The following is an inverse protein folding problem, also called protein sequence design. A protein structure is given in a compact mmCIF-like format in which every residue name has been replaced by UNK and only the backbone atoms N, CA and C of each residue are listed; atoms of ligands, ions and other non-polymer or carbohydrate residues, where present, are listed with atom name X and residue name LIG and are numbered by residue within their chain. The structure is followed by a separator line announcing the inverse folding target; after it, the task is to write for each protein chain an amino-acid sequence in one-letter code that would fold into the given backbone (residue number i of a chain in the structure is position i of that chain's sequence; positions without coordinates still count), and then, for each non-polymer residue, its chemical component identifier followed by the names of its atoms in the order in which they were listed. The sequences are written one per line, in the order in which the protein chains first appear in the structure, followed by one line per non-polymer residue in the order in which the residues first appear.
data_IF_128920893678
#
_entry.id   IF_128920893678
#
_cell.length_a   1.000
_cell.length_b   1.000
_cell.length_c   1.000
_cell.angle_alpha   90.00
_cell.angle_beta   90.00
_cell.angle_gamma   90.00
#
_symmetry.space_group_name_H-M   'P 1'
#
loop_
_entity.id
_entity.type
_entity.pdbx_description
1 polymer ?
#
# COMPACT_ATOMS: atom_id res chain seq x y z
N UNK A 1 24.41 9.80 8.08
CA UNK A 1 24.44 8.00 7.75
C UNK A 1 23.13 7.42 7.92
N UNK A 2 22.24 8.14 8.69
CA UNK A 2 20.97 7.11 8.73
C UNK A 2 20.05 7.64 7.81
N UNK A 3 19.78 8.65 7.54
CA UNK A 3 19.62 8.59 6.09
C UNK A 3 19.75 7.84 4.77
N UNK A 4 21.09 7.73 4.66
CA UNK A 4 21.69 6.62 4.15
C UNK A 4 20.79 5.32 4.20
N UNK A 5 21.35 5.01 4.66
CA UNK A 5 20.50 3.16 5.76
C UNK A 5 19.30 3.06 5.26
N UNK A 6 18.35 4.24 5.46
CA UNK A 6 17.03 3.75 5.07
C UNK A 6 16.80 4.38 3.27
N UNK A 7 17.50 4.76 2.63
CA UNK A 7 17.70 4.71 1.43
C UNK A 7 18.44 3.46 0.75
N UNK A 8 19.10 2.55 1.34
CA UNK A 8 19.36 1.08 1.00
C UNK A 8 17.87 0.04 1.06
N UNK A 9 16.84 0.40 1.56
CA UNK A 9 15.78 0.31 1.32
C UNK A 9 14.76 0.63 0.35
N UNK A 10 13.85 -0.33 -0.56
CA UNK A 10 12.97 0.53 -1.61
C UNK A 10 11.54 1.43 -0.57
N UNK A 11 11.68 1.66 0.38
CA UNK A 11 10.78 2.69 1.04
C UNK A 11 9.84 3.20 -0.02
N UNK A 12 8.97 2.49 -1.21
CA UNK A 12 8.16 2.96 -1.75
C UNK A 12 7.26 4.19 -1.13
N UNK A 13 6.55 3.83 0.48
CA UNK A 13 5.67 4.20 0.89
C UNK A 13 6.46 6.04 1.41
N UNK A 14 7.10 6.42 1.47
CA UNK A 14 8.00 7.74 1.73
C UNK A 14 8.00 8.27 0.76
N UNK A 15 7.85 7.82 -0.58
CA UNK A 15 7.74 8.86 -1.99
C UNK A 15 6.25 8.95 -2.74
N UNK A 16 5.48 8.90 -1.35
CA UNK A 16 4.17 9.46 -2.00
C UNK A 16 3.60 10.40 -0.53
N UNK A 17 2.67 11.06 -0.98
CA UNK A 17 1.91 12.35 0.20
C UNK A 17 0.64 11.74 -0.50
N UNK A 18 0.63 10.30 0.49
CA UNK A 18 -0.87 9.72 0.98
C UNK A 18 -1.03 10.13 2.28
N UNK A 19 -2.60 10.23 2.74
CA UNK A 19 -2.49 10.06 4.74
C UNK A 19 -2.01 8.57 5.57
N UNK A 20 -2.08 7.37 4.51
CA UNK A 20 -1.06 6.63 5.37
C UNK A 20 0.10 6.64 5.06
N UNK A 21 0.77 7.16 4.13
CA UNK A 21 1.91 7.24 4.44
C UNK A 21 2.74 8.32 5.74
N UNK A 22 1.99 9.46 5.13
CA UNK A 22 1.97 10.82 6.59
C UNK A 22 1.73 9.23 8.05
N UNK A 23 1.00 8.70 8.46
CA UNK A 23 0.75 8.00 9.53
C UNK A 23 1.75 7.50 9.77
N UNK A 24 2.76 6.33 8.70
CA UNK A 24 3.66 5.97 9.39
C UNK A 24 4.89 7.05 9.20
N UNK A 25 4.91 8.56 9.14
CA UNK A 25 6.18 8.86 9.50
C UNK A 25 5.91 9.54 11.15
N UNK A 26 4.36 9.42 11.45
CA UNK A 26 4.29 9.68 12.79
C UNK A 26 3.92 8.25 13.84
N UNK A 27 4.23 7.09 13.45
CA UNK A 27 4.30 5.71 13.68
C UNK A 27 6.04 5.89 13.69
N UNK A 28 6.72 6.51 13.22
CA UNK A 28 7.72 5.70 12.94
C UNK A 28 8.58 7.14 13.91
N UNK A 29 7.88 8.33 14.24
CA UNK A 29 8.76 8.88 15.39
C UNK A 29 8.02 8.19 16.39
N UNK A 30 7.16 8.36 16.51
CA UNK A 30 7.13 7.31 18.42
C UNK A 30 7.53 6.19 18.53
N UNK A 31 8.34 5.41 17.88
CA UNK A 31 9.15 4.50 18.03
C UNK A 31 10.48 4.87 17.80
N UNK A 32 10.72 5.90 17.45
CA UNK A 32 12.33 6.39 17.62
C UNK A 32 12.07 7.39 19.29
N UNK A 33 10.89 8.12 19.30
CA UNK A 33 10.80 8.62 21.01
C UNK A 33 10.83 7.57 22.46
N UNK A 34 10.30 6.52 21.99
CA UNK A 34 10.44 5.16 22.76
C UNK A 34 11.74 4.90 22.91
N UNK A 35 12.41 4.87 22.14
CA UNK A 35 13.91 4.37 21.81
C UNK A 35 15.02 4.88 22.31
N UNK A 36 14.84 6.24 22.21
CA UNK A 36 15.99 7.65 22.29
C UNK A 36 15.62 8.12 23.31
N UNK A 37 15.12 8.49 23.98
CA UNK A 37 14.81 9.10 25.14
C UNK A 37 14.40 8.50 26.28
N UNK A 38 15.80 8.72 27.27
CA UNK A 38 15.36 7.83 29.13
C UNK A 38 14.12 8.15 29.24
N UNK A 39 14.11 6.52 30.09
CA UNK A 39 12.80 6.54 31.08
C UNK A 39 12.23 7.77 31.77
N UNK A 40 10.99 8.28 31.44
CA UNK A 40 10.45 9.58 32.52
C UNK A 40 9.41 10.21 32.18
N UNK A 41 8.57 10.81 32.61
CA UNK A 41 7.48 11.28 32.39
C UNK A 41 7.31 12.20 30.95
N UNK A 42 8.45 12.72 31.15
CA UNK A 42 8.62 13.42 29.68
C UNK A 42 8.51 12.48 28.19
N UNK A 43 9.40 11.93 28.22
CA UNK A 43 8.72 10.41 27.22
C UNK A 43 7.82 9.88 27.38
N UNK A 44 6.83 9.53 28.17
CA UNK A 44 6.19 9.05 28.80
C UNK A 44 4.94 9.85 28.14
N UNK A 45 4.90 11.40 28.30
CA UNK A 45 3.90 12.01 27.77
C UNK A 45 4.34 12.33 26.16
N UNK A 46 5.52 12.30 25.55
CA UNK A 46 5.40 12.82 24.39
C UNK A 46 5.16 11.69 22.86
N UNK A 47 5.59 10.07 23.68
CA UNK A 47 5.20 9.03 22.53
C UNK A 47 4.19 9.23 22.19
N UNK A 48 2.58 9.22 22.72
CA UNK A 48 1.24 9.67 23.04
C UNK A 48 0.85 10.73 21.55
N UNK A 49 1.86 11.28 21.39
CA UNK A 49 1.95 13.08 20.41
C UNK A 49 1.32 11.94 19.33
N UNK A 50 2.74 11.63 18.99
CA UNK A 50 2.22 11.51 17.64
C UNK A 50 1.89 10.15 16.89
N UNK A 51 1.42 9.09 18.27
CA UNK A 51 0.40 8.39 18.20
C UNK A 51 -1.22 8.38 18.10
N UNK A 52 -1.23 9.44 18.48
CA UNK A 52 -2.41 10.06 18.83
C UNK A 52 -3.11 10.04 17.21
N UNK A 53 -1.95 11.28 16.69
CA UNK A 53 -1.30 11.81 15.14
C UNK A 53 -1.79 10.94 14.16
N UNK A 54 -1.27 9.66 14.51
CA UNK A 54 -0.82 8.70 13.30
C UNK A 54 -2.87 8.09 13.47
N UNK A 55 -3.02 7.65 14.61
CA UNK A 55 -4.50 7.14 14.59
C UNK A 55 -5.66 8.12 13.96
N UNK A 56 -5.56 9.64 14.11
CA UNK A 56 -6.08 10.87 13.81
C UNK A 56 -6.35 10.46 12.52
N UNK A 57 -4.69 10.73 11.81
CA UNK A 57 -4.77 10.25 10.02
C UNK A 57 -5.03 8.95 10.03
N UNK A 58 -4.85 7.65 10.08
CA UNK A 58 -5.00 6.71 9.52
C UNK A 58 -5.52 5.43 11.08
N UNK A 59 -6.76 4.92 11.23
CA UNK A 59 -6.57 4.12 11.93
C UNK A 59 -6.25 2.97 11.80
N UNK A 60 -5.79 2.49 11.14
CA UNK A 60 -4.98 1.22 10.64
C UNK A 60 -3.51 1.51 11.29
N UNK A 61 -2.90 2.13 11.10
CA UNK A 61 -1.45 2.88 11.72
C UNK A 61 -1.59 2.95 13.43
N UNK A 62 -2.60 3.80 13.57
CA UNK A 62 -3.09 4.07 14.59
C UNK A 62 -3.20 3.49 15.69
N UNK A 63 -4.01 2.26 15.54
CA UNK A 63 -4.59 1.72 16.53
C UNK A 63 -4.12 0.33 17.03
N UNK A 64 -2.60 -0.21 16.44
CA UNK A 64 -1.78 -1.29 16.70
C UNK A 64 -0.82 -0.40 17.53
N UNK A 65 -0.63 0.98 17.20
CA UNK A 65 0.36 1.59 17.95
C UNK A 65 0.12 2.01 19.18
N UNK A 66 -1.27 2.33 19.43
CA UNK A 66 -2.11 2.72 20.65
C UNK A 66 -1.85 1.86 21.59
N UNK A 67 -2.60 0.81 20.78
CA UNK A 67 -2.96 -1.26 22.03
C UNK A 67 -1.13 -1.11 22.40
N UNK A 68 -0.37 -0.81 21.89
CA UNK A 68 1.30 -1.19 22.28
C UNK A 68 1.28 -0.01 23.47
N UNK A 69 0.91 1.07 22.92
CA UNK A 69 1.38 2.05 24.13
C UNK A 69 0.66 2.05 25.24
N UNK A 70 -0.82 1.43 25.28
CA UNK A 70 -1.43 1.05 26.93
C UNK A 70 -0.87 -0.07 27.21
N UNK A 71 -0.48 -1.22 26.39
CA UNK A 71 1.01 -2.17 27.07
C UNK A 71 1.91 -2.31 27.57
N UNK A 72 2.49 -0.61 27.05
CA UNK A 72 3.69 0.04 28.01
C UNK A 72 3.53 0.12 29.53
N UNK A 73 2.29 0.98 29.15
CA UNK A 73 1.78 1.69 30.27
C UNK A 73 0.98 0.63 31.44
N UNK A 74 0.35 -0.35 30.74
CA UNK A 74 -0.20 -1.49 31.76
C UNK A 74 0.81 -2.49 32.78
N UNK A 75 1.70 -2.71 31.46
CA UNK A 75 2.71 -4.12 31.81
C UNK A 75 3.59 -3.72 33.14
N UNK A 76 3.14 -2.54 34.09
CA UNK A 76 4.07 -2.45 35.43
C UNK A 76 3.07 -3.18 36.17
N UNK A 77 1.74 -3.30 36.38
CA UNK A 77 0.62 -3.47 36.89
C UNK A 77 0.24 -4.62 37.14
N UNK A 78 0.45 -5.43 36.02
CA UNK A 78 -0.23 -6.71 35.91
C UNK A 78 1.22 -7.86 35.54
N UNK A 79 0.61 -9.20 35.94
CA UNK A 79 1.86 -10.25 36.39
C UNK A 79 2.17 -10.79 34.62
N UNK A 80 3.22 -11.13 34.31
CA UNK A 80 3.52 -12.10 32.70
C UNK A 80 2.83 -12.33 32.37
N UNK A 81 1.74 -13.48 33.12
CA UNK A 81 0.65 -14.35 31.99
C UNK A 81 -0.57 -13.28 31.62
N UNK A 82 -0.89 -12.74 32.29
CA UNK A 82 -1.67 -11.30 31.69
C UNK A 82 -0.94 -10.35 30.57
N UNK A 83 0.30 -10.27 30.89
CA UNK A 83 1.01 -9.12 29.46
C UNK A 83 1.07 -10.35 28.62
N UNK A 84 0.89 -11.65 28.49
CA UNK A 84 0.85 -12.18 27.05
C UNK A 84 -0.30 -12.46 26.71
N UNK A 85 -1.33 -12.69 27.50
CA UNK A 85 -2.59 -12.45 26.82
C UNK A 85 -3.36 -11.60 26.34
N UNK A 86 -2.65 -9.98 27.52
CA UNK A 86 -3.19 -8.84 26.30
C UNK A 86 -2.38 -9.00 25.03
N UNK A 87 -0.89 -9.42 24.47
CA UNK A 87 -0.32 -9.65 23.46
C UNK A 87 -0.82 -10.31 22.94
N UNK A 88 -1.80 -11.17 22.71
CA UNK A 88 -2.80 -12.21 22.15
C UNK A 88 -3.82 -11.24 21.31
N UNK A 89 -4.46 -10.88 22.62
CA UNK A 89 -5.47 -10.01 22.55
C UNK A 89 -5.50 -8.83 21.27
N UNK A 90 -4.38 -8.57 21.59
CA UNK A 90 -3.99 -7.09 20.81
C UNK A 90 -3.30 -7.31 19.45
N UNK A 91 -3.16 -8.74 19.21
CA UNK A 91 -3.09 -9.12 17.74
C UNK A 91 -3.81 -9.54 17.00
N UNK A 92 -5.74 -9.71 17.72
CA UNK A 92 -6.54 -9.58 16.97
C UNK A 92 -7.23 -8.32 16.95
N UNK A 93 -6.82 -6.94 17.33
CA UNK A 93 -6.97 -5.62 17.83
C UNK A 93 -8.05 -5.56 16.44
N UNK A 94 -7.19 -5.65 15.21
CA UNK A 94 -7.56 -4.96 13.75
C UNK A 94 -8.75 -5.63 13.16
N UNK A 95 -8.72 -7.21 13.23
CA UNK A 95 -9.94 -8.56 13.09
C UNK A 95 -10.73 -7.54 13.72
N UNK A 96 -11.15 -7.33 15.07
CA UNK A 96 -12.08 -7.17 15.60
C UNK A 96 -12.41 -5.70 15.68
N UNK A 97 -12.06 -4.95 15.39
CA UNK A 97 -12.68 -3.64 14.60
C UNK A 97 -13.17 -3.96 13.15
N UNK A 98 -12.82 -4.48 12.56
CA UNK A 98 -13.31 -5.18 10.89
C UNK A 98 -14.64 -5.65 11.10
N UNK A 99 -14.93 -6.50 12.24
CA UNK A 99 -16.10 -7.33 12.45
C UNK A 99 -16.69 -6.77 13.15
N UNK A 100 -16.51 -5.35 14.00
CA UNK A 100 -17.39 -4.98 14.60
C UNK A 100 -18.08 -3.63 13.71
N UNK A 101 -17.42 -3.10 13.16
CA UNK A 101 -17.74 -2.50 11.81
C UNK A 101 -18.70 -3.09 10.82
N UNK A 102 -18.40 -4.35 10.50
CA UNK A 102 -19.25 -4.94 9.55
C UNK A 102 -20.87 -5.34 10.70
N UNK A 103 -20.82 -5.51 11.72
CA UNK A 103 -21.81 -5.64 12.42
C UNK A 103 -22.44 -4.28 12.46
N UNK A 104 -22.17 -2.98 12.74
CA UNK A 104 -22.70 -1.98 12.75
C UNK A 104 -22.85 -1.61 11.26
N UNK A 105 -22.46 -1.83 10.41
CA UNK A 105 -22.70 -1.68 8.61
C UNK A 105 -23.15 -2.82 7.94
N UNK A 106 -24.37 -3.77 7.91
CA UNK A 106 -24.40 -4.79 7.13
C UNK A 106 -23.51 -4.87 5.69
N UNK A 107 -23.48 -3.39 4.90
CA UNK A 107 -22.71 -3.36 3.52
C UNK A 107 -21.32 -3.76 3.87
N UNK A 108 -20.66 -4.03 4.96
CA UNK A 108 -19.23 -3.54 5.13
C UNK A 108 -18.96 -4.92 5.87
N UNK A 109 -20.24 -5.91 5.64
CA UNK A 109 -19.44 -7.26 6.54
C UNK A 109 -18.02 -8.31 6.15
N UNK A 110 -17.34 -8.58 6.75
CA UNK A 110 -15.96 -8.98 7.24
C UNK A 110 -17.03 -11.06 7.30
N UNK A 111 -15.80 -11.13 6.75
CA UNK A 111 -16.15 -12.87 6.44
C UNK A 111 -15.17 -14.03 7.18
N UNK A 112 -15.33 -14.75 8.53
CA UNK A 112 -14.37 -15.48 8.89
C UNK A 112 -13.81 -16.83 8.11
N UNK A 113 -13.21 -17.01 7.14
CA UNK A 113 -12.82 -18.07 6.35
C UNK A 113 -11.68 -18.99 6.91
N UNK A 114 -11.66 -20.15 6.91
CA UNK A 114 -10.17 -21.13 7.47
C UNK A 114 -9.37 -21.29 6.32
N UNK A 115 -8.02 -21.09 6.29
CA UNK A 115 -7.35 -20.70 5.10
C UNK A 115 -6.86 -22.61 4.78
N UNK A 116 -7.32 -22.31 3.05
CA UNK A 116 -6.84 -23.63 2.40
C UNK A 116 -5.60 -23.28 2.49
N UNK A 117 -4.66 -24.51 2.95
CA UNK A 117 -3.41 -24.64 2.99
C UNK A 117 -2.61 -25.31 2.07
N UNK A 118 -2.48 -25.08 0.85
CA UNK A 118 -2.20 -25.63 -0.21
C UNK A 118 -0.43 -25.62 -0.76
N UNK A 119 1.07 -26.23 0.17
CA UNK A 119 2.29 -26.14 -0.69
C UNK A 119 2.26 -26.03 -1.51
N UNK A 120 0.99 -26.40 -2.59
CA UNK A 120 1.35 -26.31 -4.33
C UNK A 120 0.91 -24.73 -4.28
N UNK A 121 0.29 -24.22 -3.89
CA UNK A 121 0.36 -22.25 -4.35
C UNK A 121 1.24 -21.88 -3.33
N UNK A 122 2.09 -21.75 -2.62
CA UNK A 122 3.11 -21.46 -2.54
C UNK A 122 4.65 -21.46 -3.02
N UNK A 123 4.95 -22.63 -3.84
CA UNK A 123 5.71 -23.11 -4.63
C UNK A 123 5.43 -22.32 -6.18
N UNK A 124 4.08 -22.11 -6.52
CA UNK A 124 3.37 -21.59 -7.35
C UNK A 124 4.06 -20.52 -7.65
N UNK A 125 3.86 -19.67 -6.61
CA UNK A 125 3.43 -17.89 -6.17
C UNK A 125 5.63 -17.98 -6.07
N UNK A 126 6.52 -18.38 -5.87
CA UNK A 126 7.23 -18.17 -5.85
C UNK A 126 8.12 -19.04 -7.40
N UNK A 127 7.39 -19.41 -8.19
CA UNK A 127 8.03 -19.91 -9.37
C UNK A 127 7.39 -18.63 -10.27
N UNK A 128 6.07 -17.76 -9.85
CA UNK A 128 5.79 -16.62 -10.10
C UNK A 128 6.06 -15.66 -10.72
N UNK A 129 7.38 -15.49 -9.94
CA UNK A 129 8.12 -14.49 -9.76
C UNK A 129 8.52 -14.03 -11.22
N UNK A 130 7.92 -12.73 -12.24
CA UNK A 130 7.85 -12.28 -13.48
C UNK A 130 9.57 -12.47 -13.52
N UNK A 131 10.23 -12.73 -14.40
CA UNK A 131 11.46 -12.76 -14.92
C UNK A 131 11.28 -11.55 -16.23
N UNK A 132 10.55 -10.22 -15.96
CA UNK A 132 10.71 -9.64 -17.03
C UNK A 132 12.13 -8.92 -17.60
N UNK A 133 12.96 -9.44 -18.42
CA UNK A 133 13.69 -9.49 -19.57
C UNK A 133 13.66 -7.69 -20.01
N UNK A 134 14.33 -6.51 -19.73
CA UNK A 134 14.02 -5.18 -19.99
C UNK A 134 15.53 -4.75 -20.85
N UNK A 135 16.36 -5.14 -19.88
CA UNK A 135 17.80 -4.46 -20.77
C UNK A 135 18.27 -5.26 -19.26
N UNK A 136 19.92 -5.32 -19.36
CA UNK A 136 20.77 -5.68 -18.26
C UNK A 136 21.09 -4.61 -17.10
N UNK A 137 20.98 -3.51 -17.37
CA UNK A 137 21.19 -2.26 -16.42
C UNK A 137 19.37 -2.28 -15.42
N UNK A 138 18.52 -2.55 -16.59
CA UNK A 138 16.97 -2.68 -15.44
C UNK A 138 17.18 -4.12 -14.44
N UNK A 139 17.45 -5.30 -14.95
CA UNK A 139 17.29 -6.45 -14.50
C UNK A 139 18.42 -6.47 -13.24
N UNK A 140 19.36 -5.80 -13.46
CA UNK A 140 20.37 -5.82 -12.30
C UNK A 140 19.91 -4.83 -11.15
N UNK A 141 19.41 -4.04 -11.20
CA UNK A 141 18.27 -2.59 -10.56
C UNK A 141 17.72 -3.80 -9.96
N UNK A 142 16.70 -4.42 -10.27
CA UNK A 142 15.61 -4.98 -9.66
C UNK A 142 16.22 -6.44 -9.10
N UNK A 143 17.43 -6.65 -9.38
CA UNK A 143 17.65 -7.74 -8.61
C UNK A 143 18.26 -7.26 -6.99
N UNK A 144 19.33 -6.22 -7.14
CA UNK A 144 19.85 -5.67 -6.29
C UNK A 144 18.52 -4.99 -4.98
N UNK A 145 17.08 -4.56 -5.96
CA UNK A 145 15.98 -4.43 -5.10
C UNK A 145 15.50 -5.36 -3.98
N UNK A 146 15.43 -6.62 -4.64
CA UNK A 146 15.54 -7.76 -4.10
C UNK A 146 15.80 -8.22 -3.14
N UNK A 147 17.79 -8.09 -3.60
CA UNK A 147 18.79 -8.28 -2.57
C UNK A 147 18.70 -7.24 -1.28
N UNK A 148 18.17 -6.17 -1.72
CA UNK A 148 18.03 -4.88 -0.35
C UNK A 148 16.96 -5.80 0.89
N UNK A 149 16.04 -6.23 0.47
CA UNK A 149 14.80 -6.67 1.45
C UNK A 149 15.61 -7.68 1.96
N UNK A 150 16.27 -8.68 1.44
CA UNK A 150 16.95 -9.55 2.08
C UNK A 150 18.34 -9.19 3.12
N UNK A 151 18.84 -8.34 2.94
CA UNK A 151 20.18 -7.47 3.53
C UNK A 151 19.44 -7.00 4.70
N UNK A 152 18.34 -5.62 4.75
CA UNK A 152 17.44 -5.01 5.36
C UNK A 152 17.50 -6.31 6.42
N UNK A 153 16.77 -7.57 6.51
CA UNK A 153 16.57 -8.56 7.43
C UNK A 153 18.02 -9.17 8.29
N UNK A 154 18.96 -9.11 7.44
CA UNK A 154 20.61 -9.65 7.94
C UNK A 154 20.61 -8.69 8.61
N UNK A 155 20.73 -7.07 8.34
CA UNK A 155 20.99 -5.97 9.47
C UNK A 155 19.82 -5.75 10.45
N UNK A 156 18.78 -5.91 10.30
CA UNK A 156 17.75 -6.27 11.43
C UNK A 156 18.14 -7.05 12.71
N UNK A 157 18.63 -8.53 11.81
CA UNK A 157 18.89 -9.21 12.94
C UNK A 157 20.10 -9.09 13.82
N UNK A 158 21.41 -8.61 12.86
CA UNK A 158 22.21 -7.96 13.51
C UNK A 158 22.43 -7.03 14.82
N UNK A 159 21.61 -5.70 14.47
CA UNK A 159 21.36 -4.74 15.21
C UNK A 159 20.43 -4.97 16.45
N UNK A 160 19.47 -5.97 16.23
CA UNK A 160 18.93 -6.74 17.05
C UNK A 160 19.52 -7.46 17.87
N UNK A 161 20.67 -8.78 17.66
CA UNK A 161 21.67 -8.96 18.36
C UNK A 161 22.65 -8.22 19.11
N UNK A 162 23.14 -7.10 18.68
CA UNK A 162 23.89 -6.00 18.67
C UNK A 162 23.32 -5.40 20.39
N UNK A 163 22.14 -5.19 20.47
CA UNK A 163 21.12 -4.38 21.03
C UNK A 163 20.90 -5.05 22.27
N UNK A 164 20.58 -6.65 22.25
CA UNK A 164 20.02 -7.80 23.09
C UNK A 164 21.58 -8.27 23.79
N UNK A 165 22.53 -8.31 23.40
CA UNK A 165 24.20 -8.28 24.03
C UNK A 165 24.62 -7.46 24.67
N UNK A 166 23.88 -5.74 24.57
CA UNK A 166 24.48 -4.61 25.40
C UNK A 166 23.81 -4.50 26.20
N UNK A 167 22.07 -4.70 26.20
CA UNK A 167 21.28 -4.63 27.09
C UNK A 167 21.22 -5.85 28.54
N UNK A 168 23.13 -5.28 28.86
CA UNK A 168 23.54 -5.54 30.32
C UNK A 168 22.76 -5.38 31.82
N UNK A 169 21.98 -3.78 31.50
CA UNK A 169 21.24 -4.12 32.61
C UNK A 169 19.58 -4.53 32.57
N UNK A 170 19.23 -4.54 33.60
CA UNK A 170 17.59 -5.49 33.51
C UNK A 170 16.93 -4.14 33.15
N UNK A 171 16.71 -2.68 32.93
CA UNK A 171 16.11 -2.09 32.38
C UNK A 171 16.46 -1.91 30.91
N UNK A 172 17.21 -2.05 30.08
CA UNK A 172 17.39 -1.91 28.88
C UNK A 172 16.79 -3.33 27.78
N UNK A 173 17.03 -4.42 28.93
CA UNK A 173 16.22 -5.29 27.93
C UNK A 173 14.67 -5.79 28.58
N UNK A 174 14.72 -5.12 30.09
CA UNK A 174 12.94 -4.81 29.86
C UNK A 174 12.38 -4.00 29.18
N UNK A 175 13.26 -3.02 28.31
CA UNK A 175 12.79 -1.93 27.28
C UNK A 175 12.50 -2.39 26.05
N UNK A 176 13.74 -3.18 25.72
CA UNK A 176 13.99 -4.05 24.46
C UNK A 176 12.61 -5.08 24.14
N UNK A 177 12.30 -5.91 25.33
CA UNK A 177 11.12 -6.92 25.32
C UNK A 177 10.04 -6.29 25.56
N UNK A 178 9.96 -5.28 25.85
CA UNK A 178 8.40 -4.12 25.97
C UNK A 178 8.14 -3.87 24.12
N UNK A 179 9.28 -3.60 23.84
CA UNK A 179 9.77 -3.09 22.21
C UNK A 179 9.16 -4.08 21.14
N UNK A 180 9.60 -5.12 21.47
CA UNK A 180 9.57 -6.21 20.54
C UNK A 180 7.65 -6.74 20.61
N UNK A 181 7.16 -6.66 21.70
CA UNK A 181 5.73 -6.99 21.68
C UNK A 181 4.97 -6.52 20.43
N UNK A 182 5.49 -4.74 19.62
CA UNK A 182 4.94 -4.61 18.91
C UNK A 182 4.79 -5.03 17.59
N UNK A 183 6.39 -5.79 16.92
CA UNK A 183 6.45 -6.20 16.06
C UNK A 183 4.97 -7.74 16.32
N UNK A 184 4.95 -8.30 17.10
CA UNK A 184 4.14 -9.52 17.63
C UNK A 184 2.52 -9.03 17.18
N UNK A 185 2.92 -7.51 17.49
CA UNK A 185 1.16 -7.29 17.20
C UNK A 185 0.45 -7.33 16.02
N UNK A 186 1.74 -6.48 15.45
CA UNK A 186 1.72 -6.38 14.00
C UNK A 186 1.48 -7.27 13.26
N UNK A 187 2.22 -8.53 13.80
CA UNK A 187 2.49 -9.87 12.86
C UNK A 187 1.04 -11.18 13.12
N UNK A 188 0.70 -10.49 13.98
CA UNK A 188 -0.07 -11.18 14.25
C UNK A 188 -1.81 -10.73 13.87
N UNK A 189 -1.89 -9.55 13.86
CA UNK A 189 -3.06 -8.85 13.36
C UNK A 189 -2.58 -9.09 11.48
N UNK A 190 -1.58 -8.95 11.03
CA UNK A 190 -1.48 -9.60 9.50
C UNK A 190 -1.48 -10.81 9.24
N UNK A 191 -1.11 -11.84 10.06
CA UNK A 191 -2.06 -13.08 9.66
C UNK A 191 -3.13 -13.09 9.85
N UNK A 192 -3.63 -12.98 11.04
CA UNK A 192 -5.52 -13.09 11.11
C UNK A 192 -6.02 -12.30 9.66
N UNK A 193 -5.67 -10.90 9.31
CA UNK A 193 -6.21 -10.46 8.17
C UNK A 193 -6.16 -11.08 7.26
N UNK A 194 -5.06 -11.35 6.66
CA UNK A 194 -4.30 -12.14 5.77
C UNK A 194 -5.09 -13.43 5.00
N UNK A 195 -5.18 -14.18 6.12
CA UNK A 195 -5.16 -15.71 6.56
C UNK A 195 -6.68 -16.13 6.46
N UNK A 196 -7.28 -15.65 7.29
CA UNK A 196 -8.75 -16.04 8.29
C UNK A 196 -9.99 -14.86 7.69
N UNK A 197 -9.71 -13.59 7.40
CA UNK A 197 -10.65 -12.54 7.01
C UNK A 197 -10.89 -12.47 5.70
N UNK A 198 -12.31 -12.49 4.90
CA UNK A 198 -12.43 -11.96 3.31
C UNK A 198 -13.29 -10.91 3.75
N UNK A 199 -13.49 -9.93 2.41
CA UNK A 199 -14.14 -8.43 2.46
C UNK A 199 -14.78 -9.00 0.72
N UNK A 200 -16.03 -9.51 1.06
CA UNK A 200 -16.61 -9.94 -0.04
C UNK A 200 -17.12 -8.30 -0.45
N UNK A 201 -17.33 -6.74 0.11
CA UNK A 201 -17.66 -5.78 -0.30
C UNK A 201 -16.40 -5.38 -0.84
N UNK A 202 -15.33 -6.06 -0.47
CA UNK A 202 -14.12 -4.99 -1.54
C UNK A 202 -13.59 -6.38 -2.64
N UNK A 203 -13.25 -5.47 -3.96
CA UNK A 203 -11.92 -5.93 -5.04
C UNK A 203 -11.05 -6.82 -4.08
N UNK A 204 -10.75 -7.82 -5.00
CA UNK A 204 -9.70 -8.58 -4.38
C UNK A 204 -8.35 -7.68 -4.13
N UNK A 205 -8.06 -6.43 -5.25
CA UNK A 205 -6.74 -5.44 -4.81
C UNK A 205 -6.90 -5.18 -3.71
N UNK A 206 -8.24 -4.78 -3.18
CA UNK A 206 -8.36 -3.81 -2.33
C UNK A 206 -8.53 -4.34 -1.08
N UNK A 207 -8.82 -5.67 -1.01
CA UNK A 207 -8.61 -6.83 0.36
C UNK A 207 -7.00 -7.24 0.70
N UNK A 208 -6.07 -6.96 -0.20
CA UNK A 208 -4.82 -7.72 -0.53
C UNK A 208 -4.09 -6.55 0.17
N UNK A 209 -4.35 -5.32 -0.11
CA UNK A 209 -3.87 -3.89 0.53
C UNK A 209 -3.88 -3.54 1.71
N UNK A 210 -4.85 -4.50 2.44
CA UNK A 210 -4.77 -4.45 3.99
C UNK A 210 -3.74 -5.11 4.51
N UNK A 211 -3.24 -6.24 4.18
CA UNK A 211 -2.41 -7.43 4.81
C UNK A 211 -0.75 -6.83 3.93
N UNK A 212 -0.88 -5.83 2.71
CA UNK A 212 0.22 -5.41 2.57
C UNK A 212 0.84 -3.81 3.52
N UNK A 213 -0.22 -3.07 3.87
CA UNK A 213 0.10 -2.21 4.97
C UNK A 213 0.28 -2.48 6.40
N UNK A 214 -0.17 -3.44 6.87
CA UNK A 214 0.66 -4.11 7.86
C UNK A 214 1.70 -4.74 7.99
N UNK A 215 1.95 -4.99 6.68
CA UNK A 215 3.51 -5.52 6.44
C UNK A 215 4.19 -4.80 6.67
N UNK A 216 4.26 -3.77 5.71
CA UNK A 216 5.12 -2.29 5.72
C UNK A 216 5.54 -1.70 7.29
N UNK A 217 4.09 -1.64 8.35
CA UNK A 217 4.28 -1.31 9.29
C UNK A 217 5.01 -2.30 9.98
N UNK A 218 4.64 -3.41 9.55
CA UNK A 218 5.99 -4.73 10.49
C UNK A 218 7.68 -4.07 9.61
N UNK A 219 7.88 -3.84 8.47
CA UNK A 219 8.81 -3.05 8.14
C UNK A 219 9.24 -2.14 9.22
N UNK A 220 8.85 -1.05 9.35
CA UNK A 220 8.84 0.13 10.21
C UNK A 220 9.31 0.05 11.45
N UNK A 221 8.57 -1.14 12.20
CA UNK A 221 8.81 -1.63 13.40
C UNK A 221 9.81 -2.51 13.59
N UNK A 222 11.01 -2.66 13.03
CA UNK A 222 12.10 -3.37 12.68
C UNK A 222 13.04 -2.32 12.17
N UNK A 223 12.99 -1.49 11.72
CA UNK A 223 14.12 -0.38 10.80
C UNK A 223 15.08 0.05 12.08
N UNK A 224 14.46 0.55 13.43
CA UNK A 224 15.58 0.37 14.44
C UNK A 224 17.20 -0.20 14.42
N UNK A 225 16.38 -1.76 14.39
CA UNK A 225 17.50 -2.30 14.67
C UNK A 225 18.05 -2.88 13.08
N UNK A 226 17.26 -2.68 11.83
CA UNK A 226 18.25 -2.81 10.55
C UNK A 226 18.99 -1.54 10.86
N UNK A 227 18.66 -0.32 10.90
CA UNK A 227 20.14 1.03 11.27
C UNK A 227 21.06 0.28 11.75
N UNK A 228 20.65 0.07 13.68
CA UNK A 228 21.68 -0.64 14.24
C UNK A 228 23.06 -1.89 13.50
N UNK A 229 22.07 -2.61 12.75
CA UNK A 229 22.99 -3.67 12.37
C UNK A 229 23.82 -2.77 10.78
N UNK A 230 23.18 -2.00 10.51
CA UNK A 230 23.63 -1.04 8.93
C UNK A 230 25.11 -0.45 9.78
N UNK A 231 24.54 0.57 11.06
CA UNK A 231 26.36 1.36 11.67
C UNK A 231 26.91 0.11 12.02
N UNK A 232 26.90 -1.15 12.83
CA UNK A 232 27.72 -1.88 13.00
C UNK A 232 28.49 -2.47 11.63
N UNK A 233 28.07 -2.70 10.62
CA UNK A 233 28.74 -2.77 9.05
C UNK A 233 29.24 -1.97 8.31
N UNK A 234 28.82 -0.70 8.53
CA UNK A 234 30.11 0.49 8.23
C UNK A 234 31.00 0.06 9.59
N UNK A 235 31.09 0.00 10.69
CA UNK A 235 31.86 0.71 11.73
C UNK A 235 33.38 -1.11 11.36
N UNK A 236 32.37 -2.02 10.60
CA UNK A 236 33.39 -3.12 10.37
C UNK A 236 34.19 -3.19 9.16
N UNK A 237 33.22 -2.16 8.45
CA UNK A 237 33.99 -2.13 7.05
C UNK A 237 35.27 -0.74 6.82
N UNK A 238 34.91 0.21 8.01
CA UNK A 238 36.52 0.93 7.90
C UNK A 238 37.58 -0.13 8.43
N UNK A 239 37.76 -1.32 9.39
CA UNK A 239 38.77 -1.66 9.91
C UNK A 239 39.09 -2.83 8.80
N UNK A 240 38.37 -2.95 7.45
CA UNK A 240 38.77 -3.78 6.75
C UNK A 240 39.97 -3.00 5.88
N UNK A 241 40.88 -3.80 4.79
CA UNK A 241 42.16 -3.68 3.76
C UNK A 241 41.12 -2.09 2.99
N UNK A 242 41.67 -1.66 1.95
CA UNK A 242 40.95 -0.91 0.71
C UNK A 242 40.53 -1.21 -0.23
N UNK A 243 40.86 -2.65 -0.60
CA UNK A 243 39.90 -3.69 -1.77
C UNK A 243 38.57 -3.87 -1.52
N UNK A 244 38.55 -4.69 -0.31
CA UNK A 244 37.36 -4.96 0.32
C UNK A 244 36.00 -3.98 0.77
N UNK A 245 37.20 -2.82 1.20
CA UNK A 245 35.85 -1.44 1.51
C UNK A 245 35.38 -0.49 -0.12
N UNK A 246 36.27 -1.13 -0.77
CA UNK A 246 35.81 -0.31 -2.14
C UNK A 246 34.84 -0.58 -2.67
N UNK A 247 35.32 -2.45 -3.06
CA UNK A 247 34.41 -2.77 -3.50
C UNK A 247 32.55 -3.11 -2.79
N UNK A 248 32.61 -2.85 -1.02
CA UNK A 248 31.46 -2.82 -0.14
C UNK A 248 30.64 -1.61 -0.41
N UNK A 249 31.58 -0.60 -0.53
CA UNK A 249 31.03 0.78 -0.52
C UNK A 249 30.05 0.83 -1.89
N UNK A 250 30.64 0.69 -3.42
CA UNK A 250 30.43 0.12 -4.60
C UNK A 250 28.73 -0.26 -4.33
N UNK A 251 29.13 -1.64 -3.78
CA UNK A 251 28.16 -1.97 -3.48
C UNK A 251 26.55 -1.34 -3.29
N UNK A 252 26.97 -0.80 -1.99
CA UNK A 252 25.99 0.35 -1.03
C UNK A 252 25.49 1.25 -2.35
N UNK A 253 26.24 1.93 -2.65
CA UNK A 253 26.00 3.03 -3.65
C UNK A 253 24.86 2.25 -4.92
N UNK A 254 25.00 1.02 -5.45
CA UNK A 254 24.50 0.23 -6.43
C UNK A 254 23.19 -0.16 -5.54
N UNK A 255 22.93 -0.19 -4.85
CA UNK A 255 21.72 -0.42 -3.83
C UNK A 255 20.84 0.74 -3.82
N UNK A 256 21.30 1.67 -3.10
CA UNK A 256 20.54 2.87 -2.71
C UNK A 256 19.89 3.34 -3.71
N UNK A 257 21.04 3.46 -5.42
CA UNK A 257 20.60 3.90 -6.72
C UNK A 257 19.39 3.07 -7.21
N UNK A 258 19.54 1.94 -7.07
CA UNK A 258 18.39 0.79 -7.56
C UNK A 258 17.28 0.93 -6.59
N UNK A 259 17.35 1.16 -5.41
CA UNK A 259 16.57 1.44 -4.58
C UNK A 259 15.69 2.72 -4.68
N UNK A 260 16.38 3.86 -4.87
CA UNK A 260 15.77 5.06 -5.26
C UNK A 260 14.95 4.88 -6.57
N UNK A 261 15.44 4.24 -7.74
CA UNK A 261 15.03 4.04 -9.37
C UNK A 261 13.71 3.22 -8.37
N UNK A 262 13.85 2.39 -8.13
CA UNK A 262 12.64 1.51 -7.74
C UNK A 262 11.58 1.98 -6.86
N UNK A 263 11.87 3.11 -5.68
CA UNK A 263 11.19 3.98 -4.99
C UNK A 263 10.40 5.16 -5.68
N UNK A 264 11.38 5.68 -6.61
CA UNK A 264 10.56 6.76 -7.67
C UNK A 264 9.49 6.56 -8.47
N UNK A 265 8.22 7.01 -8.25
CA UNK A 265 7.07 7.00 -9.55
C UNK A 265 7.84 7.44 -10.92
N UNK A 266 7.99 6.77 -11.02
CA UNK A 266 8.41 6.48 -13.21
C UNK A 266 7.41 6.18 -14.22
N UNK A 267 6.89 6.63 -15.20
CA UNK A 267 6.02 6.38 -16.18
C UNK A 267 7.27 6.12 -17.05
N UNK A 268 7.73 4.99 -16.79
CA UNK A 268 8.97 3.82 -17.56
C UNK A 268 8.04 3.05 -19.12
N UNK A 269 8.59 3.43 -20.21
CA UNK A 269 8.30 2.45 -21.38
C UNK A 269 8.39 1.14 -20.77
N UNK A 270 9.34 0.53 -19.80
CA UNK A 270 9.72 -0.85 -18.94
C UNK A 270 8.73 -1.36 -18.42
N UNK A 271 8.38 -0.26 -17.16
CA UNK A 271 7.44 -0.91 -15.72
C UNK A 271 6.03 0.18 -16.10
N UNK A 272 5.68 -0.90 -17.11
CA UNK A 272 4.23 -0.47 -17.74
C UNK A 272 3.38 -0.97 -15.79
N UNK A 273 2.71 -0.20 -15.82
CA UNK A 273 1.96 -0.86 -14.36
C UNK A 273 2.40 0.15 -13.13
N UNK A 274 3.56 1.33 -13.11
CA UNK A 274 3.84 1.78 -11.88
C UNK A 274 3.10 3.24 -12.28
N UNK A 275 1.86 3.13 -12.86
CA UNK A 275 1.62 4.94 -13.23
C UNK A 275 0.98 5.06 -12.10
N UNK A 276 1.80 5.96 -11.05
CA UNK A 276 0.93 6.09 -9.37
C UNK A 276 0.85 7.79 -9.73
N UNK A 277 1.27 8.62 -10.92
CA UNK A 277 0.69 9.62 -10.37
C UNK A 277 -0.04 10.09 -12.00
N UNK A 278 -1.14 11.12 -11.86
CA UNK A 278 -1.79 11.52 -12.69
C UNK A 278 -0.85 12.39 -13.78
N UNK A 279 -0.84 11.43 -15.16
CA UNK A 279 -0.27 11.63 -16.40
C UNK A 279 -1.18 12.69 -17.39
N UNK A 280 -0.09 13.66 -18.43
CA UNK A 280 -0.64 14.17 -19.38
C UNK A 280 -2.03 13.68 -20.07
N UNK A 281 -1.63 12.24 -20.05
CA UNK A 281 -2.63 11.45 -20.87
C UNK A 281 -3.69 10.73 -20.13
N UNK A 282 -3.83 11.45 -18.70
CA UNK A 282 -5.08 11.17 -18.34
C UNK A 282 -5.71 12.32 -17.84
N UNK A 283 -5.38 13.86 -18.26
CA UNK A 283 -6.01 15.05 -18.55
C UNK A 283 -6.18 15.27 -20.48
N UNK A 284 -5.64 14.28 -20.61
CA UNK A 284 -6.26 14.62 -22.56
C UNK A 284 -7.19 13.98 -22.37
N UNK A 285 -7.41 12.53 -21.48
CA UNK A 285 -8.80 11.88 -22.08
C UNK A 285 -9.82 13.10 -21.41
N UNK A 286 -9.39 13.30 -19.84
CA UNK A 286 -10.71 14.33 -19.53
C UNK A 286 -10.70 15.03 -20.44
N UNK A 287 -10.17 15.90 -20.78
CA UNK A 287 -10.31 17.07 -21.63
C UNK A 287 -11.21 16.72 -22.61
N UNK A 288 -10.65 15.30 -23.89
CA UNK A 288 -11.35 14.74 -25.07
C UNK A 288 -12.94 14.54 -24.67
N UNK A 289 -13.04 13.79 -23.61
CA UNK A 289 -14.69 13.37 -22.67
C UNK A 289 -15.60 14.89 -22.74
N UNK A 290 -15.13 15.72 -21.86
CA UNK A 290 -15.47 16.50 -21.81
C UNK A 290 -15.86 17.51 -22.96
N UNK A 291 -15.34 17.56 -24.19
CA UNK A 291 -15.47 18.49 -25.22
C UNK A 291 -16.32 17.11 -26.57
N UNK A 292 -16.50 16.14 -26.19
CA UNK A 292 -16.70 15.50 -26.79
C UNK A 292 -18.20 14.29 -26.59
N UNK A 293 -18.70 14.74 -25.57
CA UNK A 293 -20.39 14.16 -24.95
C UNK A 293 -20.93 14.99 -25.59
N UNK A 294 -21.91 13.98 -26.17
CA UNK A 294 -23.07 14.49 -26.71
C UNK A 294 -23.86 15.13 -25.77
N UNK A 295 -24.06 14.84 -24.07
CA UNK A 295 -25.06 15.19 -23.43
C UNK A 295 -24.85 15.51 -22.51
N UNK A 296 -24.87 16.67 -21.52
CA UNK A 296 -24.22 16.30 -19.91
C UNK A 296 -25.05 15.29 -19.51
N UNK A 297 -25.00 14.27 -19.53
CA UNK A 297 -25.36 13.15 -18.42
C UNK A 297 -24.52 12.08 -19.31
N UNK A 298 -23.82 12.24 -18.63
CA UNK A 298 -22.56 10.84 -19.09
C UNK A 298 -21.77 10.52 -17.50
N UNK A 299 -21.54 9.48 -17.82
CA UNK A 299 -20.35 9.18 -16.59
C UNK A 299 -19.30 8.04 -17.21
N UNK A 300 -18.06 8.39 -16.57
CA UNK A 300 -16.92 7.77 -16.76
C UNK A 300 -16.57 6.63 -16.07
N UNK A 301 -16.24 5.71 -16.35
CA UNK A 301 -15.21 4.52 -15.22
C UNK A 301 -14.44 4.47 -16.38
N UNK A 302 -13.25 4.66 -15.09
CA UNK A 302 -11.86 4.78 -14.97
C UNK A 302 -11.16 4.39 -13.74
N UNK A 303 -10.12 4.66 -13.70
CA UNK A 303 -8.79 4.31 -13.10
C UNK A 303 -9.14 5.44 -11.71
N UNK A 304 -8.13 5.61 -10.75
CA UNK A 304 -7.82 6.52 -9.57
C UNK A 304 -7.25 7.72 -10.53
N UNK A 305 -6.52 7.60 -11.45
CA UNK A 305 -5.35 8.63 -11.86
C UNK A 305 -6.19 9.34 -13.08
N UNK A 306 -6.78 8.74 -13.55
CA UNK A 306 -8.27 10.02 -14.88
C UNK A 306 -9.09 10.41 -13.98
N UNK A 307 -9.93 9.85 -12.72
CA UNK A 307 -10.27 10.22 -11.88
C UNK A 307 -9.94 11.52 -11.04
N UNK A 308 -8.64 11.40 -10.75
CA UNK A 308 -7.95 13.11 -9.94
C UNK A 308 -7.89 13.40 -10.78
N UNK A 309 -7.32 13.56 -11.91
CA UNK A 309 -7.10 14.47 -13.13
C UNK A 309 -8.96 14.71 -13.30
N UNK A 310 -9.83 14.53 -13.61
CA UNK A 310 -11.14 14.77 -13.68
C UNK A 310 -11.56 15.94 -12.62
N UNK A 311 -11.20 15.05 -11.48
CA UNK A 311 -11.24 16.61 -10.31
C UNK A 311 -10.65 17.52 -10.07
N UNK A 312 -9.10 17.28 -10.79
CA UNK A 312 -8.19 18.25 -10.65
C UNK A 312 -8.82 19.39 -11.78
N UNK A 313 -9.19 19.34 -12.56
CA UNK A 313 -9.71 20.14 -13.99
C UNK A 313 -10.80 20.80 -13.60
N UNK A 314 -12.26 19.75 -12.96
CA UNK A 314 -13.43 20.13 -13.11
C UNK A 314 -14.26 20.75 -11.71
N UNK A 315 -13.19 19.72 -10.79
CA UNK A 315 -13.41 19.95 -9.15
C UNK A 315 -14.96 18.69 -8.97
N UNK A 316 -15.55 19.27 -7.99
CA UNK A 316 -16.49 18.14 -7.30
C UNK A 316 -17.79 19.10 -8.03
N UNK A 317 -18.21 19.62 -9.48
CA UNK A 317 -18.74 20.42 -10.10
C UNK A 317 -20.31 19.35 -10.48
N UNK A 318 -19.98 17.60 -10.32
CA UNK A 318 -21.21 17.02 -11.03
C UNK A 318 -21.45 15.76 -10.39
N UNK A 319 -22.46 15.81 -10.04
CA UNK A 319 -22.81 14.38 -9.61
C UNK A 319 -24.54 13.74 -9.83
N UNK A 320 -24.32 12.47 -9.96
CA UNK A 320 -25.81 11.91 -10.27
C UNK A 320 -26.46 11.27 -9.22
N UNK A 321 -27.87 11.98 -8.56
CA UNK A 321 -28.59 11.40 -7.85
C UNK A 321 -28.97 10.18 -8.01
N UNK A 322 -29.18 9.36 -6.92
CA UNK A 322 -28.94 7.59 -7.36
C UNK A 322 -29.55 7.22 -6.09
N UNK A 323 -30.55 5.90 -6.08
CA UNK A 323 -30.79 5.37 -4.73
C UNK A 323 -29.65 5.12 -3.62
N UNK A 324 -28.81 4.99 -4.38
CA UNK A 324 -27.11 4.42 -3.42
C UNK A 324 -26.46 6.25 -2.91
N UNK A 325 -26.97 7.10 -2.86
CA UNK A 325 -26.85 8.37 -2.75
C UNK A 325 -26.27 9.33 -3.87
N UNK A 326 -25.34 10.41 -3.86
CA UNK A 326 -24.73 11.62 -4.78
C UNK A 326 -23.71 10.33 -5.40
N UNK A 327 -23.64 10.31 -6.36
CA UNK A 327 -22.33 9.77 -7.15
C UNK A 327 -21.81 10.86 -7.88
N UNK A 328 -20.05 10.82 -7.67
CA UNK A 328 -19.24 12.04 -8.34
C UNK A 328 -19.73 10.73 -10.45
N UNK A 329 -19.52 11.73 -11.05
CA UNK A 329 -19.51 11.18 -12.37
C UNK A 329 -18.56 10.54 -12.94
N UNK A 330 -17.30 10.58 -12.25
CA UNK A 330 -16.17 9.75 -12.56
C UNK A 330 -16.27 8.69 -11.46
N UNK A 331 -15.79 7.78 -11.77
CA UNK A 331 -15.36 6.44 -10.77
C UNK A 331 -14.15 6.53 -9.30
N UNK A 332 -15.07 7.38 -8.59
CA UNK A 332 -14.71 8.09 -7.27
C UNK A 332 -15.67 7.91 -6.12
N UNK A 333 -15.30 7.95 -4.58
CA UNK A 333 -14.44 6.78 -4.62
C UNK A 333 -14.05 4.98 -4.76
N UNK A 334 -13.35 4.60 -4.53
CA UNK A 334 -13.27 3.28 -5.30
C UNK A 334 -13.56 2.38 -4.31
N UNK A 335 -14.55 3.23 -3.38
CA UNK A 335 -15.55 2.26 -3.28
C UNK A 335 -17.24 2.50 -3.69
N UNK A 336 -17.09 3.68 -4.39
CA UNK A 336 -18.09 3.77 -5.24
C UNK A 336 -18.85 2.57 -6.08
N UNK A 337 -19.91 2.20 -6.49
CA UNK A 337 -20.42 1.67 -7.82
C UNK A 337 -19.53 1.51 -8.97
N UNK A 338 -19.56 3.08 -9.43
CA UNK A 338 -19.20 3.20 -10.73
C UNK A 338 -17.76 2.54 -10.63
N UNK A 339 -17.02 2.49 -9.60
CA UNK A 339 -15.42 2.11 -9.30
C UNK A 339 -15.86 0.56 -9.77
N UNK A 340 -16.46 0.04 -8.82
CA UNK A 340 -16.86 -1.44 -9.21
C UNK A 340 -17.07 -1.62 -10.52
N UNK A 341 -17.64 -1.35 -11.30
CA UNK A 341 -18.11 -1.38 -12.50
C UNK A 341 -16.81 -1.28 -13.84
N UNK A 342 -16.23 -0.31 -13.21
CA UNK A 342 -14.58 -0.54 -14.12
C UNK A 342 -14.03 -1.62 -13.81
N UNK A 343 -14.04 -2.06 -12.06
CA UNK A 343 -12.91 -3.07 -12.10
C UNK A 343 -13.49 -4.09 -12.86
N UNK A 344 -15.14 -4.66 -12.41
CA UNK A 344 -15.37 -5.54 -13.53
C UNK A 344 -15.47 -5.84 -15.12
N UNK A 345 -14.95 -4.66 -15.84
CA UNK A 345 -15.29 -4.70 -17.09
C UNK A 345 -13.38 -4.79 -16.91
N UNK A 346 -12.84 -4.47 -16.07
CA UNK A 346 -10.80 -5.22 -16.43
C UNK A 346 -10.85 -6.18 -15.89
N UNK A 347 -11.63 -7.15 -14.93
CA UNK A 347 -11.36 -8.31 -14.35
C UNK A 347 -11.97 -9.27 -14.51
N UNK A 348 -13.45 -8.87 -15.04
CA UNK A 348 -14.43 -9.91 -15.15
C UNK A 348 -14.98 -9.84 -16.74
N UNK A 349 -15.54 -9.05 -16.75
CA UNK A 349 -16.14 -8.96 -17.81
C UNK A 349 -16.41 -7.58 -18.88
N UNK A 350 -15.19 -7.20 -19.79
CA UNK A 350 -14.81 -6.63 -20.86
C UNK A 350 -15.63 -6.71 -22.12
N UNK A 351 -17.28 -6.05 -21.34
CA UNK A 351 -18.17 -6.47 -22.74
C UNK A 351 -18.87 -4.78 -22.45
N UNK A 352 -20.17 -5.07 -23.33
CA UNK A 352 -20.68 -3.77 -23.08
C UNK A 352 -21.83 -3.88 -21.25
N UNK A 353 -21.67 -4.86 -20.77
CA UNK A 353 -22.59 -4.94 -19.07
C UNK A 353 -22.27 -3.85 -18.45
N UNK A 354 -20.89 -3.98 -18.07
CA UNK A 354 -21.01 -2.70 -16.69
C UNK A 354 -21.09 -1.16 -17.34
N UNK A 355 -21.12 -0.78 -18.77
CA UNK A 355 -21.33 0.27 -19.11
C UNK A 355 -22.97 0.40 -19.27
N UNK A 356 -23.69 -0.31 -19.42
CA UNK A 356 -25.23 -0.39 -19.11
C UNK A 356 -25.78 -0.02 -17.87
N UNK A 357 -25.13 -1.23 -16.77
CA UNK A 357 -25.36 -0.95 -15.19
C UNK A 357 -24.80 0.01 -15.08
N UNK A 358 -24.07 1.09 -15.47
CA UNK A 358 -23.34 2.45 -15.10
C UNK A 358 -24.91 3.19 -15.92
N UNK A 359 -25.26 3.18 -17.03
CA UNK A 359 -26.64 4.16 -17.15
C UNK A 359 -27.66 3.43 -16.41
N UNK A 360 -27.94 2.34 -16.15
CA UNK A 360 -28.97 2.20 -15.34
C UNK A 360 -28.84 2.64 -14.06
N UNK A 361 -27.83 2.79 -13.19
CA UNK A 361 -27.63 3.11 -11.64
C UNK A 361 -27.87 4.72 -11.70
N UNK A 362 -27.32 5.07 -12.56
CA UNK A 362 -26.62 6.76 -12.81
C UNK A 362 -28.13 7.12 -13.50
N UNK A 363 -29.14 6.99 -14.45
CA UNK A 363 -29.03 7.50 -15.85
C UNK A 363 -29.05 8.20 -16.47
N UNK A 364 -27.37 8.12 -16.78
CA UNK A 364 -26.65 8.43 -17.92
C UNK A 364 -27.21 8.02 -19.11
N UNK A 365 -26.81 9.04 -20.38
CA UNK A 365 -27.50 8.64 -21.61
C UNK A 365 -26.00 7.65 -22.32
N UNK A 366 -24.26 8.13 -21.96
CA UNK A 366 -23.48 8.28 -22.48
C UNK A 366 -22.43 7.33 -21.14
N UNK A 367 -21.70 6.66 -21.79
CA UNK A 367 -20.41 6.15 -20.92
C UNK A 367 -19.72 6.16 -21.44
N UNK A 368 -18.30 6.49 -21.19
CA UNK A 368 -16.94 6.24 -21.42
C UNK A 368 -16.31 5.72 -20.24
N UNK A 369 -15.36 4.53 -21.31
CA UNK A 369 -14.50 3.71 -20.36
C UNK A 369 -12.96 3.85 -20.66
N UNK A 370 -12.66 4.80 -19.66
CA UNK A 370 -10.95 5.13 -20.02
C UNK A 370 -9.95 4.17 -19.48
N UNK A 371 -9.29 3.03 -20.58
CA UNK A 371 -8.01 2.65 -20.57
C UNK A 371 -6.90 3.10 -21.23
N UNK A 372 -5.80 2.70 -20.00
CA UNK A 372 -4.48 3.46 -20.24
C UNK A 372 -3.86 2.29 -20.25
N UNK A 373 -2.83 2.53 -21.09
CA UNK A 373 -1.78 1.20 -21.92
C UNK A 373 -0.85 1.62 -20.39
N UNK A 374 -0.66 2.04 -18.85
CA UNK A 374 -0.41 1.31 -18.49
C UNK A 374 -0.70 -0.14 -17.10
N UNK A 375 -2.02 0.10 -17.73
CA UNK A 375 -2.66 -1.36 -17.17
C UNK A 375 -2.54 -2.53 -17.90
N UNK A 376 -2.08 -3.26 -16.48
CA UNK A 376 -1.95 -4.41 -16.85
C UNK A 376 -2.94 -5.03 -17.99
N UNK A 377 -2.04 -6.10 -18.99
CA UNK A 377 -3.06 -6.64 -19.97
C UNK A 377 -3.91 -5.35 -20.97
N UNK A 378 -4.32 -4.23 -21.28
CA UNK A 378 -4.41 -3.32 -21.54
C UNK A 378 -4.70 -3.57 -22.90
N UNK A 379 -3.65 -3.57 -23.63
CA UNK A 379 -4.16 -3.96 -25.26
C UNK A 379 -5.15 -5.07 -25.66
N UNK A 380 -4.55 -5.92 -24.38
CA UNK A 380 -5.98 -7.62 -24.69
C UNK A 380 -7.37 -7.20 -24.19
N UNK A 381 -7.22 -5.94 -23.25
CA UNK A 381 -8.93 -5.86 -23.16
C UNK A 381 -9.55 -4.93 -23.86
N UNK A 382 -8.34 -4.12 -24.38
CA UNK A 382 -9.61 -3.11 -25.43
C UNK A 382 -9.38 -3.84 -26.82
N UNK A 383 -8.87 -4.91 -27.30
CA UNK A 383 -9.11 -5.34 -28.67
C UNK A 383 -10.66 -6.34 -28.15
N UNK A 384 -10.68 -6.79 -26.74
CA UNK A 384 -11.92 -7.41 -26.69
C UNK A 384 -13.07 -6.47 -26.70
N UNK A 385 -12.55 -5.31 -25.77
CA UNK A 385 -13.52 -4.32 -25.45
C UNK A 385 -14.49 -3.49 -26.78
N UNK A 386 -13.35 -3.45 -27.48
CA UNK A 386 -13.51 -2.63 -28.93
C UNK A 386 -15.00 -3.02 -29.58
N UNK A 387 -15.30 -4.19 -30.10
CA UNK A 387 -16.73 -5.04 -30.77
C UNK A 387 -17.71 -4.76 -30.25
N UNK A 388 -17.98 -3.92 -28.68
CA UNK A 388 -19.15 -3.74 -28.11
C UNK A 388 -19.13 -2.34 -27.62
N UNK A 389 -17.94 -1.35 -28.09
CA UNK A 389 -17.97 0.06 -27.92
C UNK A 389 -18.76 0.69 -29.15
N UNK A 390 -19.42 1.40 -29.00
CA UNK A 390 -20.28 2.56 -30.45
C UNK A 390 -19.13 3.40 -30.88
N UNK A 391 -17.83 3.75 -29.86
CA UNK A 391 -17.50 4.50 -30.58
C UNK A 391 -15.77 4.29 -30.19
N UNK A 392 -14.47 4.19 -30.77
CA UNK A 392 -12.92 4.07 -29.95
C UNK A 392 -12.30 4.84 -30.19
N UNK A 393 -11.45 5.67 -29.44
CA UNK A 393 -10.68 6.74 -30.04
C UNK A 393 -9.48 6.60 -28.66
N UNK A 394 -8.55 6.62 -29.84
CA UNK A 394 -6.48 6.78 -29.46
C UNK A 394 -6.00 8.12 -28.87
N UNK A 395 -5.69 8.10 -27.79
CA UNK A 395 -5.49 9.77 -27.64
C UNK A 395 -3.80 8.97 -27.09
N UNK A 396 -2.83 10.58 -27.43
CA UNK A 396 -1.51 10.30 -27.16
C UNK A 396 -1.18 9.20 -27.04
N UNK A 397 -0.90 9.04 -29.13
CA UNK A 397 0.17 7.77 -29.39
C UNK A 397 -0.19 6.49 -29.12
N UNK A 398 -1.41 6.44 -28.24
CA UNK A 398 -2.46 5.07 -27.86
C UNK A 398 -1.93 4.87 -26.28
N UNK A 399 -1.16 5.71 -25.77
CA UNK A 399 -1.29 5.67 -24.15
C UNK A 399 -2.56 5.73 -23.66
N UNK A 400 -3.35 6.31 -24.52
CA UNK A 400 -5.04 6.53 -23.51
C UNK A 400 -5.96 5.86 -24.49
N UNK A 401 -6.41 4.55 -24.24
CA UNK A 401 -8.33 4.55 -25.26
C UNK A 401 -9.50 4.60 -24.57
N UNK A 402 -10.24 5.38 -25.37
CA UNK A 402 -11.68 5.57 -24.57
C UNK A 402 -12.21 4.52 -25.62
N UNK A 403 -13.14 4.17 -24.61
CA UNK A 403 -14.43 3.17 -25.39
C UNK A 403 -15.30 3.80 -24.86
N UNK A 404 -16.45 4.35 -25.65
CA UNK A 404 -17.81 5.05 -25.90
C UNK A 404 -18.78 4.20 -26.32
N UNK A 405 -19.85 4.23 -25.01
CA UNK A 405 -21.12 3.53 -25.14
C UNK A 405 -22.19 3.94 -25.11
N UNK A 406 -23.25 4.17 -26.09
CA UNK A 406 -24.62 5.14 -26.40
C UNK A 406 -25.83 4.23 -25.72
N UNK A 407 -26.61 4.89 -24.88
CA UNK A 407 -27.72 4.45 -24.46
C UNK A 407 -28.25 3.83 -26.09
N UNK A 408 -28.97 2.65 -25.84
CA UNK A 408 -29.59 2.01 -27.12
C UNK A 408 -31.19 2.53 -26.88
N UNK A 409 -31.36 3.00 -28.10
CA UNK A 409 -32.84 3.45 -28.34
C UNK A 409 -33.73 2.34 -28.22
N UNK A 410 -34.76 2.33 -27.14
CA UNK A 410 -35.43 1.06 -27.07
C UNK A 410 -36.41 1.30 -28.58
#
# INVERSE_FOLDING_TARGET
IGLLAIFCIPFFPLAFSTPLYLAYIFFTASLFVFLMLPDGPIRNGIVWLPAITALAIHPLVGIPLLVWLCFLFVRRYVPKTLQALYGIAASLVLPLVFIIAGIANPARTANLHLPSFSPSTLIAHLRSLPVIHFNLLLDCAKHLTTVSWFLFLVFAFMGFYRMWRRASAAEDAARLSAYLVLPFILLGNYLVLKFFLDFPYLISYETGAFGQRLLDLLWFSVLPFALGGFLLTLDLLRRTSSLPRACMSLLIVAIIVSSLYASYPTNDLYAKGRAINTSGADFAAVSFIATHARTDSYVVLANQQVSAAALATHGFARYSATDAGELFYYAIPTSSPLYQYYMDFVYSDPTRTPAEAAMLLTGAREVFIVMNDYWTDAANLIKKASPYADEVTELESGRVTILHYLQQAE
#
